data_IF_742893297327
#
_entry.id   IF_742893297327
#
_cell.length_a   1.000
_cell.length_b   1.000
_cell.length_c   1.000
_cell.angle_alpha   90.00
_cell.angle_beta   90.00
_cell.angle_gamma   90.00
#
_symmetry.space_group_name_H-M   'P 1'
#
loop_
_entity.id
_entity.type
_entity.pdbx_description
1 polymer ?
#
# COMPACT_ATOMS: atom_id res chain seq x y z
N UNK A 1 -12.60 -63.58 6.09
CA UNK A 1 -12.84 -62.48 5.48
C UNK A 1 -13.24 -61.07 6.85
N UNK A 2 -11.97 -60.40 6.92
CA UNK A 2 -12.04 -59.54 8.14
C UNK A 2 -12.43 -58.08 7.94
N UNK A 3 -13.56 -57.73 8.33
CA UNK A 3 -13.99 -56.55 8.68
C UNK A 3 -13.40 -55.35 9.01
N UNK A 4 -12.38 -55.61 9.60
CA UNK A 4 -11.70 -54.28 10.05
C UNK A 4 -10.51 -53.75 9.45
N UNK A 5 -9.97 -54.20 7.75
CA UNK A 5 -9.32 -53.31 6.67
C UNK A 5 -10.48 -52.51 5.59
N UNK A 6 -11.45 -52.20 6.19
CA UNK A 6 -12.45 -51.33 5.84
C UNK A 6 -12.75 -49.98 6.02
N UNK A 7 -12.39 -49.96 7.31
CA UNK A 7 -12.45 -48.75 8.12
C UNK A 7 -11.45 -47.99 7.80
N UNK A 8 -10.03 -48.25 8.14
CA UNK A 8 -8.91 -47.78 7.98
C UNK A 8 -8.08 -46.87 6.56
N UNK A 9 -9.34 -47.61 5.85
CA UNK A 9 -9.12 -47.00 4.28
C UNK A 9 -9.92 -45.69 3.99
N UNK A 10 -11.12 -45.56 4.40
CA UNK A 10 -12.11 -44.52 4.94
C UNK A 10 -11.96 -43.61 5.87
N UNK A 11 -11.08 -43.48 6.96
CA UNK A 11 -10.80 -42.64 7.74
C UNK A 11 -9.50 -41.74 6.82
N UNK A 12 -8.80 -42.60 5.84
CA UNK A 12 -7.67 -41.77 5.15
C UNK A 12 -8.06 -40.78 3.88
N UNK A 13 -9.17 -40.84 3.58
CA UNK A 13 -10.01 -40.31 2.16
C UNK A 13 -10.52 -39.18 2.71
N UNK A 14 -10.96 -38.81 4.46
CA UNK A 14 -11.75 -38.14 5.22
C UNK A 14 -10.27 -36.76 5.37
N UNK A 15 -9.56 -37.35 5.25
CA UNK A 15 -8.62 -36.30 5.67
C UNK A 15 -7.71 -35.34 4.87
N UNK A 16 -8.03 -35.68 3.29
CA UNK A 16 -7.37 -34.89 2.50
C UNK A 16 -8.47 -33.87 1.59
N UNK A 17 -9.77 -33.65 1.87
CA UNK A 17 -10.30 -32.94 1.52
C UNK A 17 -10.63 -31.16 2.53
N UNK A 18 -9.80 -31.05 3.08
CA UNK A 18 -9.72 -29.66 4.29
C UNK A 18 -8.95 -28.85 3.25
N UNK A 19 -7.61 -28.85 2.60
CA UNK A 19 -6.77 -28.40 2.20
C UNK A 19 -6.79 -27.42 1.04
N UNK A 20 -8.32 -26.97 0.35
CA UNK A 20 -8.04 -25.85 -0.67
C UNK A 20 -9.28 -24.78 -0.06
N UNK A 21 -8.69 -24.62 1.65
CA UNK A 21 -9.23 -22.89 1.61
C UNK A 21 -8.27 -21.75 1.10
N UNK A 22 -8.83 -21.46 -0.25
CA UNK A 22 -8.21 -20.46 -1.26
C UNK A 22 -8.60 -19.54 -0.28
N UNK A 23 -7.39 -18.89 0.45
CA UNK A 23 -7.26 -17.42 1.39
C UNK A 23 -6.99 -16.56 -0.21
N UNK A 24 -8.27 -16.21 -0.74
CA UNK A 24 -8.19 -15.14 -1.37
C UNK A 24 -7.16 -14.03 -0.71
N UNK A 25 -6.30 -13.83 -1.02
CA UNK A 25 -5.53 -12.72 -0.19
C UNK A 25 -6.02 -11.67 -1.65
N UNK A 26 -6.85 -10.87 -0.97
CA UNK A 26 -7.06 -9.76 -1.94
C UNK A 26 -6.07 -8.85 -2.19
N UNK A 27 -5.11 -9.17 -2.82
CA UNK A 27 -3.92 -8.82 -3.81
C UNK A 27 -4.72 -7.21 -4.54
N UNK A 28 -4.25 -6.54 -3.97
CA UNK A 28 -4.57 -5.09 -4.76
C UNK A 28 -3.66 -5.42 -5.71
N UNK A 29 -4.42 -4.72 -7.12
CA UNK A 29 -3.78 -4.70 -8.21
C UNK A 29 -3.36 -2.88 -8.22
N UNK A 30 -2.30 -2.38 -8.02
CA UNK A 30 -2.01 -1.26 -7.79
C UNK A 30 -2.00 -0.91 -9.22
N UNK A 31 -3.14 0.09 -9.43
CA UNK A 31 -3.59 0.12 -10.71
C UNK A 31 -3.22 1.71 -11.52
N UNK A 32 -2.25 2.31 -10.63
CA UNK A 32 -1.45 3.60 -10.96
C UNK A 32 -2.88 4.68 -11.53
N UNK A 33 -4.14 4.21 -11.22
CA UNK A 33 -5.58 5.29 -12.12
C UNK A 33 -5.72 6.50 -11.91
N UNK A 34 -5.84 7.67 -12.75
CA UNK A 34 -6.11 8.78 -12.19
C UNK A 34 -6.42 9.71 -13.07
N UNK A 35 -6.96 10.96 -12.47
CA UNK A 35 -7.09 12.01 -13.62
C UNK A 35 -5.92 12.80 -14.73
N UNK A 36 -4.93 12.67 -14.23
CA UNK A 36 -3.64 12.79 -15.18
C UNK A 36 -2.29 12.61 -14.24
N UNK A 37 -1.03 12.71 -14.76
CA UNK A 37 0.13 13.17 -14.61
C UNK A 37 0.60 14.46 -13.53
N UNK A 38 -0.66 15.29 -13.77
CA UNK A 38 -0.29 16.96 -13.29
C UNK A 38 -0.86 16.92 -11.98
N UNK A 39 -0.62 17.84 -11.34
CA UNK A 39 -0.49 18.05 -10.10
C UNK A 39 -1.93 18.07 -8.89
N UNK A 40 -1.93 17.60 -7.99
CA UNK A 40 -3.44 17.09 -8.10
C UNK A 40 -4.25 18.83 -7.25
N UNK A 41 -3.85 19.35 -7.18
CA UNK A 41 -4.22 20.81 -7.27
C UNK A 41 -5.34 21.10 -8.11
N UNK A 42 -5.04 20.64 -9.61
CA UNK A 42 -5.16 21.07 -10.57
C UNK A 42 -6.37 19.95 -10.75
N UNK A 43 -6.39 19.09 -10.00
CA UNK A 43 -7.71 18.64 -10.27
C UNK A 43 -9.18 17.77 -9.09
N UNK A 44 -8.60 19.24 -8.12
CA UNK A 44 -9.37 19.57 -7.44
C UNK A 44 -8.98 18.75 -6.08
N UNK A 45 -7.69 18.09 -6.25
CA UNK A 45 -7.48 17.55 -4.76
C UNK A 45 -6.92 18.23 -3.57
N UNK A 46 -7.18 18.14 -2.58
CA UNK A 46 -6.88 18.91 -1.57
C UNK A 46 -5.56 17.91 -0.59
N UNK A 47 -4.66 18.32 -0.36
CA UNK A 47 -3.58 17.76 0.57
C UNK A 47 -4.25 17.38 1.38
N UNK A 48 -4.13 16.45 1.77
CA UNK A 48 -4.34 15.64 3.32
C UNK A 48 -3.09 15.34 4.35
N UNK A 49 -1.81 15.14 3.96
CA UNK A 49 -0.76 15.31 4.59
C UNK A 49 0.40 15.45 3.97
N UNK A 50 1.53 15.64 5.02
CA UNK A 50 2.92 15.54 4.31
C UNK A 50 3.36 14.54 5.27
N UNK A 51 4.49 13.65 4.97
CA UNK A 51 4.81 12.59 5.76
C UNK A 51 6.27 12.59 5.62
N UNK A 52 6.93 12.45 6.75
CA UNK A 52 8.47 12.73 6.89
C UNK A 52 9.13 11.31 6.60
N UNK A 53 10.31 10.92 6.01
CA UNK A 53 10.99 9.83 5.73
C UNK A 53 11.29 9.56 7.40
N UNK A 54 11.01 8.62 8.02
CA UNK A 54 11.79 7.84 9.68
C UNK A 54 12.78 6.58 8.82
N UNK A 55 14.16 6.44 9.39
CA UNK A 55 14.62 5.74 9.35
C UNK A 55 13.97 4.59 10.25
N UNK A 56 14.40 2.67 9.90
CA UNK A 56 13.70 1.73 11.01
C UNK A 56 14.71 1.00 11.26
N UNK A 57 15.23 0.53 10.26
CA UNK A 57 16.74 -0.21 10.34
C UNK A 57 17.51 0.38 9.54
N UNK A 58 18.41 -0.22 9.32
CA UNK A 58 19.93 -0.56 7.97
C UNK A 58 19.05 -0.75 6.70
N UNK A 59 19.18 -0.02 5.89
CA UNK A 59 18.49 0.00 4.51
C UNK A 59 16.87 -0.20 4.59
N UNK A 60 16.26 0.22 5.32
CA UNK A 60 14.35 0.34 5.52
C UNK A 60 14.21 1.20 6.09
N UNK A 61 13.01 2.15 6.04
CA UNK A 61 12.75 2.99 6.15
C UNK A 61 10.72 3.20 6.22
N UNK A 62 10.53 4.53 6.96
CA UNK A 62 8.73 4.96 7.05
C UNK A 62 8.56 6.29 6.49
N UNK A 63 7.17 6.11 5.63
CA UNK A 63 6.65 7.74 5.51
C UNK A 63 5.57 7.51 6.36
N UNK A 64 6.05 9.10 7.33
CA UNK A 64 5.16 9.09 8.60
C UNK A 64 4.41 10.53 8.94
N UNK A 65 3.48 10.46 9.32
CA UNK A 65 2.67 11.89 9.55
C UNK A 65 1.77 11.82 10.74
N UNK A 66 2.12 12.85 11.36
CA UNK A 66 0.81 13.60 12.66
C UNK A 66 2.13 13.65 13.90
N UNK A 67 1.29 14.11 15.13
CA UNK A 67 2.32 14.54 16.01
C UNK A 67 2.48 13.52 17.46
N UNK A 68 1.44 13.01 17.25
CA UNK A 68 1.39 12.06 18.51
C UNK A 68 1.21 10.14 17.96
N UNK A 69 -0.14 10.05 17.09
CA UNK A 69 0.37 8.60 16.66
C UNK A 69 0.93 8.45 14.92
N UNK A 70 2.06 8.18 14.76
CA UNK A 70 2.51 8.34 13.77
C UNK A 70 1.79 7.10 12.70
N UNK A 71 0.90 8.08 12.11
CA UNK A 71 0.24 7.47 10.76
C UNK A 71 1.13 7.14 9.86
N UNK A 72 1.60 5.77 9.68
CA UNK A 72 2.44 5.11 8.41
C UNK A 72 1.71 5.60 6.56
N UNK A 73 2.27 6.09 5.87
CA UNK A 73 1.22 5.89 4.66
C UNK A 73 2.32 5.31 3.69
N UNK A 74 3.40 5.66 3.73
CA UNK A 74 4.22 4.27 3.04
C UNK A 74 5.31 4.07 3.83
N UNK A 75 6.29 3.20 2.96
CA UNK A 75 7.48 2.71 3.13
C UNK A 75 8.41 2.41 2.40
N UNK A 76 9.69 2.39 2.68
CA UNK A 76 10.77 2.02 1.88
C UNK A 76 11.72 0.61 2.37
N UNK A 77 11.96 -0.34 1.20
CA UNK A 77 12.71 -1.06 1.24
C UNK A 77 12.57 -2.42 1.98
N UNK A 78 10.70 -2.18 1.75
CA UNK A 78 10.75 -3.62 2.67
C UNK A 78 9.99 -4.33 1.77
N UNK A 79 9.09 -4.43 1.50
CA UNK A 79 8.78 -5.84 0.01
C UNK A 79 9.73 -5.97 -0.96
N UNK A 80 10.37 -4.63 -1.14
CA UNK A 80 11.45 -4.93 -2.52
C UNK A 80 12.39 -3.55 -1.73
N UNK A 81 14.05 -3.94 -2.25
CA UNK A 81 15.19 -3.23 -1.99
C UNK A 81 14.86 -2.10 -2.91
N UNK A 82 15.17 -0.81 -2.45
CA UNK A 82 15.06 0.58 -3.21
C UNK A 82 13.52 1.24 -3.97
N UNK A 83 12.62 0.53 -3.17
CA UNK A 83 11.05 1.01 -3.69
C UNK A 83 10.31 1.35 -2.67
N UNK A 84 9.49 2.19 -2.91
CA UNK A 84 8.63 2.98 -1.87
C UNK A 84 7.36 2.82 -1.67
N UNK A 85 6.61 1.63 -1.10
CA UNK A 85 5.65 1.34 -0.99
C UNK A 85 4.28 2.04 -1.01
N UNK A 86 3.60 2.81 -1.08
CA UNK A 86 2.32 3.52 -0.58
C UNK A 86 1.35 2.59 -0.14
N UNK A 87 0.87 2.79 1.54
CA UNK A 87 -0.35 1.98 2.06
C UNK A 87 -1.65 2.12 1.31
N UNK A 88 -2.76 1.60 1.73
CA UNK A 88 -4.08 1.40 1.17
C UNK A 88 -4.47 2.74 1.74
N UNK A 89 -5.08 3.51 1.34
CA UNK A 89 -6.05 4.65 2.18
C UNK A 89 -7.02 4.71 2.79
N UNK A 90 -7.89 3.18 2.85
CA UNK A 90 -9.10 2.84 3.01
C UNK A 90 -9.42 1.80 3.40
N UNK A 91 -8.48 0.48 3.31
CA UNK A 91 -8.74 -0.19 3.72
C UNK A 91 -8.27 -1.50 4.77
N UNK A 92 -8.90 -1.80 5.50
CA UNK A 92 -8.58 -2.97 6.55
C UNK A 92 -7.29 -1.45 7.93
N UNK A 93 -7.87 -0.66 7.80
CA UNK A 93 -7.09 0.39 8.92
C UNK A 93 -6.49 1.33 8.09
N UNK A 94 -6.29 1.51 6.57
CA UNK A 94 -5.61 2.45 6.22
C UNK A 94 -5.71 4.17 6.67
N UNK A 95 -4.79 4.96 5.98
CA UNK A 95 -4.43 6.12 6.89
C UNK A 95 -5.04 7.32 6.44
N UNK A 96 -6.30 6.77 5.54
CA UNK A 96 -7.24 8.12 5.56
C UNK A 96 -8.43 8.33 6.27
N UNK A 97 -8.88 7.52 7.60
CA UNK A 97 -9.58 7.94 8.34
C UNK A 97 -11.16 8.56 7.59
N UNK A 98 -11.27 9.77 8.12
CA UNK A 98 -13.13 10.05 7.79
C UNK A 98 -12.73 10.60 6.69
N UNK A 99 -11.58 10.89 5.99
CA UNK A 99 -11.61 10.90 4.29
C UNK A 99 -11.56 10.09 3.18
N UNK A 100 -11.67 8.91 4.11
CA UNK A 100 -12.13 7.54 3.20
C UNK A 100 -13.35 7.62 2.80
N UNK A 101 -14.21 8.38 2.88
CA UNK A 101 -15.76 9.03 2.76
C UNK A 101 -15.99 9.69 1.50
N UNK A 102 -14.71 10.48 1.15
CA UNK A 102 -14.83 11.06 0.05
C UNK A 102 -14.07 10.52 -0.94
N UNK A 103 -14.06 11.14 -2.32
CA UNK A 103 -13.32 10.57 -3.33
C UNK A 103 -13.42 8.98 -3.54
N UNK A 104 -12.56 8.74 -5.35
CA UNK A 104 -12.58 6.87 -5.17
C UNK A 104 -11.24 6.93 -5.47
N UNK A 105 -10.51 7.89 -5.98
CA UNK A 105 -8.72 8.06 -6.20
C UNK A 105 -8.01 8.90 -5.03
N UNK A 106 -7.03 8.69 -4.96
CA UNK A 106 -5.88 9.45 -4.27
C UNK A 106 -4.81 10.20 -4.52
N UNK A 107 -4.41 10.99 -4.63
CA UNK A 107 -2.99 11.49 -5.04
C UNK A 107 -1.93 11.29 -4.05
N UNK A 108 -0.35 10.49 -4.73
CA UNK A 108 0.66 10.60 -3.74
C UNK A 108 1.48 10.80 -4.87
N UNK A 109 2.73 11.63 -4.10
CA UNK A 109 3.77 12.83 -4.74
C UNK A 109 5.11 12.60 -4.35
N UNK A 110 6.14 13.02 -4.81
CA UNK A 110 7.21 12.41 -4.47
C UNK A 110 8.04 14.03 -5.21
N UNK A 111 8.10 14.79 -4.18
CA UNK A 111 9.19 15.97 -4.63
C UNK A 111 10.34 15.71 -5.09
N UNK A 112 11.10 16.16 -5.92
CA UNK A 112 12.37 16.29 -6.61
C UNK A 112 13.12 17.01 -6.33
N UNK A 113 14.78 17.19 -6.51
CA UNK A 113 15.31 18.46 -5.65
C UNK A 113 15.14 19.86 -6.49
N UNK A 114 14.72 19.90 -8.20
CA UNK A 114 14.59 20.58 -9.41
C UNK A 114 13.18 21.18 -9.09
N UNK A 115 12.38 20.86 -7.78
CA UNK A 115 10.99 21.45 -7.49
C UNK A 115 10.13 21.13 -8.64
N UNK A 116 10.19 19.34 -9.48
CA UNK A 116 9.57 18.63 -10.24
C UNK A 116 8.86 17.99 -9.15
N UNK A 117 7.62 17.38 -9.22
CA UNK A 117 6.81 17.02 -8.51
C UNK A 117 6.27 15.94 -9.58
N UNK A 118 6.35 14.68 -9.19
CA UNK A 118 6.23 13.08 -9.46
C UNK A 118 4.72 13.16 -8.76
N UNK A 119 4.12 13.06 -9.22
CA UNK A 119 2.59 12.49 -9.04
C UNK A 119 1.77 11.54 -9.69
N UNK A 120 1.30 10.74 -8.80
CA UNK A 120 0.74 9.60 -9.05
C UNK A 120 -1.04 9.07 -8.42
N UNK A 121 -1.62 8.54 -8.61
CA UNK A 121 -2.67 8.16 -8.52
C UNK A 121 -3.76 6.32 -8.25
N UNK A 122 -3.67 6.60 -6.86
CA UNK A 122 -4.06 5.26 -6.77
C UNK A 122 -5.72 5.20 -6.68
N UNK A 123 -6.68 4.01 -6.72
CA UNK A 123 -7.71 3.86 -6.08
C UNK A 123 -7.49 4.04 -4.57
N UNK A 124 -8.95 4.18 -3.45
CA UNK A 124 -8.78 4.45 -2.35
C UNK A 124 -8.50 2.81 -1.50
N UNK A 125 -8.73 1.96 -1.99
CA UNK A 125 -8.61 0.73 -1.73
C UNK A 125 -6.95 -0.38 -2.12
N UNK A 126 -6.50 0.87 -2.92
CA UNK A 126 -5.26 0.04 -3.60
C UNK A 126 -3.72 -0.22 -3.18
N UNK A 127 -3.24 -0.59 -3.16
CA UNK A 127 -1.52 -0.25 -2.40
C UNK A 127 -0.63 -0.63 -3.94
N UNK A 128 0.23 0.65 -3.56
CA UNK A 128 1.04 0.79 -4.86
C UNK A 128 2.44 1.08 -4.50
N UNK A 129 3.07 0.16 -5.61
CA UNK A 129 4.57 0.16 -5.01
C UNK A 129 4.80 1.32 -6.65
N UNK A 130 6.34 1.75 -5.79
CA UNK A 130 6.21 3.48 -7.07
C UNK A 130 7.31 2.65 -8.40
N UNK A 131 7.28 2.85 -9.07
CA UNK A 131 7.76 2.27 -10.12
C UNK A 131 9.15 2.75 -10.34
N UNK A 132 10.28 3.95 -9.71
CA UNK A 132 11.51 4.00 -9.91
C UNK A 132 11.86 3.82 -8.58
N UNK A 133 13.06 3.19 -8.67
CA UNK A 133 14.20 3.09 -7.29
C UNK A 133 14.73 4.22 -6.72
N UNK A 134 14.85 4.06 -5.51
CA UNK A 134 15.50 4.89 -4.65
C UNK A 134 16.60 4.17 -3.80
N UNK A 135 17.86 4.39 -3.98
CA UNK A 135 18.95 4.34 -2.82
C UNK A 135 18.84 5.06 -1.96
N UNK A 136 19.59 5.41 -0.76
CA UNK A 136 19.79 6.06 0.17
C UNK A 136 20.00 7.47 -0.04
N UNK A 137 20.63 7.52 -0.86
CA UNK A 137 20.63 9.07 -1.22
C UNK A 137 19.82 9.77 -1.73
N UNK A 138 19.09 8.99 -3.10
CA UNK A 138 18.11 9.70 -3.78
C UNK A 138 16.26 9.86 -3.33
N UNK A 139 16.47 8.65 -2.22
CA UNK A 139 14.94 9.18 -1.66
C UNK A 139 14.51 10.50 -0.76
N UNK A 140 13.25 10.11 -1.51
CA UNK A 140 12.52 11.74 -1.09
C UNK A 140 12.60 11.74 0.45
N UNK A 141 13.18 12.90 1.21
CA UNK A 141 12.69 13.27 2.68
C UNK A 141 11.56 13.44 3.00
N UNK A 142 10.15 13.29 2.38
CA UNK A 142 8.95 13.41 2.19
C UNK A 142 8.07 13.17 0.84
N UNK A 143 6.88 12.91 1.23
CA UNK A 143 5.85 12.22 0.48
C UNK A 143 4.83 13.33 0.75
N UNK A 144 4.13 13.62 -0.19
CA UNK A 144 2.41 14.20 -0.08
C UNK A 144 2.02 13.92 -0.55
N UNK A 145 0.50 13.36 0.25
CA UNK A 145 -0.90 12.91 -0.01
C UNK A 145 -1.96 13.50 -0.37
N UNK A 146 -2.76 13.05 -1.14
CA UNK A 146 -3.83 14.22 -1.51
C UNK A 146 -4.94 13.48 -1.60
N UNK A 147 -6.24 13.95 -1.02
CA UNK A 147 -7.50 13.09 -1.34
C UNK A 147 -8.42 14.57 -2.04
N UNK A 148 -9.11 13.70 -3.12
CA UNK A 148 -10.17 14.33 -3.44
C UNK A 148 -11.09 14.83 -2.57
N UNK A 149 -11.91 15.74 -2.94
CA UNK A 149 -13.08 16.49 -1.72
C UNK A 149 -14.58 16.16 -1.91
#
# INVERSE_FOLDING_TARGET
MTTSSLKALLARILVSASFFMVVAADHFTCSWTGPSTKDPDQHGYSKFCEAGYSASNVGRGRYLFGDSIDTKVADWGFLHPETIEFGTPCNGGGYGGDSCLHGKYWGVCIEENDYTRDCRYLSKWDDCEWPTKFNNDTRPSSVSIWYQK
#
